data_IF_033438036088
#
_entry.id   IF_033438036088
#
_cell.length_a   1.000
_cell.length_b   1.000
_cell.length_c   1.000
_cell.angle_alpha   90.00
_cell.angle_beta   90.00
_cell.angle_gamma   90.00
#
_symmetry.space_group_name_H-M   'P 1'
#
loop_
_entity.id
_entity.type
_entity.pdbx_description
1 polymer ?
#
# COMPACT_ATOMS: atom_id res chain seq x y z
N UNK A 1 13.82 22.69 -13.81
CA UNK A 1 13.32 24.28 -13.66
C UNK A 1 12.62 24.95 -15.03
N UNK A 2 13.18 24.13 -16.51
CA UNK A 2 12.17 24.73 -17.41
C UNK A 2 10.74 24.13 -17.64
N UNK A 3 10.16 23.05 -16.94
CA UNK A 3 9.02 22.61 -17.29
C UNK A 3 8.17 23.24 -16.29
N UNK A 4 8.88 23.94 -15.14
CA UNK A 4 7.68 25.04 -14.19
C UNK A 4 7.82 26.44 -14.82
N UNK A 5 8.23 27.32 -15.73
CA UNK A 5 8.04 27.92 -16.29
C UNK A 5 7.14 27.95 -18.02
N UNK A 6 7.32 26.86 -18.39
CA UNK A 6 6.43 26.44 -18.97
C UNK A 6 4.65 26.32 -18.86
N UNK A 7 4.96 25.63 -17.28
CA UNK A 7 3.63 25.72 -17.08
C UNK A 7 2.95 26.89 -16.89
N UNK A 8 3.86 28.09 -15.84
CA UNK A 8 3.45 29.20 -15.26
C UNK A 8 2.69 30.56 -16.53
N UNK A 9 3.62 30.01 -17.97
CA UNK A 9 3.44 30.83 -19.53
C UNK A 9 1.97 30.41 -19.17
N UNK A 10 1.91 29.15 -19.09
CA UNK A 10 0.22 28.50 -19.88
C UNK A 10 -0.86 29.12 -18.64
N UNK A 11 -0.77 29.21 -17.29
CA UNK A 11 -1.69 29.59 -16.41
C UNK A 11 -1.69 31.10 -16.52
N UNK A 12 -0.49 32.36 -16.91
CA UNK A 12 -0.94 33.38 -17.30
C UNK A 12 -1.71 33.48 -18.57
N UNK A 13 -1.54 32.58 -20.06
CA UNK A 13 -2.31 33.13 -21.05
C UNK A 13 -4.14 32.33 -21.05
N UNK A 14 -4.24 31.52 -20.09
CA UNK A 14 -5.49 30.93 -19.87
C UNK A 14 -5.96 31.90 -19.04
N UNK A 15 -5.70 32.83 -17.82
CA UNK A 15 -6.18 33.83 -16.91
C UNK A 15 -7.57 33.01 -16.12
N UNK A 16 -8.60 33.70 -15.66
CA UNK A 16 -9.19 33.26 -14.56
C UNK A 16 -10.12 32.38 -14.99
N UNK A 17 -10.08 31.49 -16.33
CA UNK A 17 -10.77 30.45 -16.64
C UNK A 17 -10.28 29.50 -16.78
N UNK A 18 -8.58 29.48 -15.97
CA UNK A 18 -8.60 27.79 -16.27
C UNK A 18 -8.67 27.06 -14.83
N UNK A 19 -9.24 25.85 -15.92
CA UNK A 19 -9.40 24.41 -14.99
C UNK A 19 -8.77 23.81 -15.26
N UNK A 20 -8.10 22.81 -14.11
CA UNK A 20 -7.56 21.86 -14.60
C UNK A 20 -8.35 20.49 -14.95
N UNK A 21 -8.17 20.67 -16.12
CA UNK A 21 -8.88 19.25 -16.10
C UNK A 21 -7.52 17.88 -15.76
N UNK A 22 -8.51 17.17 -14.50
CA UNK A 22 -7.69 16.58 -14.07
C UNK A 22 -7.36 15.12 -14.96
N UNK A 23 -6.33 14.68 -15.41
CA UNK A 23 -6.04 13.92 -16.21
C UNK A 23 -6.55 12.43 -15.42
N UNK A 24 -7.14 11.81 -15.85
CA UNK A 24 -7.21 10.56 -14.83
C UNK A 24 -6.18 10.09 -14.79
N UNK A 25 -5.22 9.98 -14.37
CA UNK A 25 -4.00 9.22 -14.29
C UNK A 25 -4.28 7.91 -13.05
N UNK A 26 -4.95 7.05 -13.60
CA UNK A 26 -4.84 5.32 -12.43
C UNK A 26 -3.69 5.35 -11.69
N UNK A 27 -2.76 6.62 -11.67
CA UNK A 27 -1.46 6.12 -11.22
C UNK A 27 -1.41 7.87 -9.96
N UNK A 28 -2.31 7.37 -9.08
CA UNK A 28 -2.45 8.29 -8.01
C UNK A 28 -1.09 8.05 -7.23
N UNK A 29 0.25 9.01 -6.71
CA UNK A 29 0.76 8.74 -5.31
C UNK A 29 0.50 8.20 -4.26
N UNK A 30 0.03 7.18 -3.68
CA UNK A 30 -0.07 6.81 -2.61
C UNK A 30 0.18 7.49 -1.46
N UNK A 31 -0.12 8.74 -0.90
CA UNK A 31 -0.13 9.57 0.43
C UNK A 31 0.02 8.23 1.62
N UNK A 32 0.91 7.70 2.07
CA UNK A 32 1.35 6.86 3.24
C UNK A 32 0.28 7.85 4.28
N UNK A 33 -0.22 7.05 5.14
CA UNK A 33 -1.18 8.34 6.27
C UNK A 33 0.04 7.88 7.37
N UNK A 34 0.57 9.43 7.88
CA UNK A 34 1.86 8.92 8.72
C UNK A 34 1.50 8.55 9.90
N UNK A 35 0.00 8.77 10.34
CA UNK A 35 -0.40 8.41 11.38
C UNK A 35 -1.29 7.18 11.03
N UNK A 36 -1.37 6.26 9.71
CA UNK A 36 -2.41 4.83 9.64
C UNK A 36 -1.39 3.89 11.08
N UNK A 37 -2.37 3.35 11.53
CA UNK A 37 -1.81 2.06 12.32
C UNK A 37 -1.08 1.30 11.11
N UNK A 38 0.08 1.12 11.95
CA UNK A 38 1.14 -0.02 10.85
C UNK A 38 0.50 -1.16 10.15
N UNK A 39 0.67 -1.80 8.91
CA UNK A 39 0.13 -3.09 8.25
C UNK A 39 -0.31 -3.75 9.33
N UNK A 40 -0.96 -4.49 9.79
CA UNK A 40 -1.07 -5.94 10.74
C UNK A 40 -0.19 -6.58 10.24
N UNK A 41 0.74 -7.61 10.33
CA UNK A 41 2.04 -8.00 10.41
C UNK A 41 0.70 -10.11 9.99
N UNK A 42 0.95 -9.97 8.40
CA UNK A 42 0.45 -11.25 8.06
C UNK A 42 0.05 -12.23 8.29
N UNK A 43 0.82 -12.63 9.55
CA UNK A 43 1.22 -14.03 10.36
C UNK A 43 0.29 -14.21 10.97
N UNK A 44 -0.69 -12.57 11.73
CA UNK A 44 -1.83 -12.16 12.73
C UNK A 44 -2.81 -13.24 12.60
N UNK A 45 -3.49 -12.85 10.95
CA UNK A 45 -4.53 -13.00 10.44
C UNK A 45 -4.53 -14.52 10.40
N UNK A 46 -3.45 -15.26 9.95
CA UNK A 46 -3.22 -16.77 9.62
C UNK A 46 -3.29 -17.36 11.54
N UNK A 47 -3.19 -16.65 12.03
CA UNK A 47 -2.67 -17.44 13.73
C UNK A 47 -4.27 -17.40 14.52
N UNK A 48 -5.06 -16.34 14.06
CA UNK A 48 -6.48 -15.88 14.33
C UNK A 48 -7.41 -17.32 13.95
N UNK A 49 -6.81 -18.05 12.88
CA UNK A 49 -7.60 -18.32 11.87
C UNK A 49 -7.66 -20.01 12.13
N UNK A 50 -6.23 -20.00 12.75
CA UNK A 50 -5.78 -22.16 12.70
C UNK A 50 -6.16 -22.36 14.14
N UNK A 51 -7.41 -24.01 13.17
CA UNK A 51 -7.67 -24.93 13.89
C UNK A 51 -6.45 -25.75 14.57
N UNK A 52 -5.93 -25.48 15.69
CA UNK A 52 -5.03 -26.17 16.19
C UNK A 52 -5.49 -28.16 16.07
N UNK A 53 -6.74 -28.19 16.63
CA UNK A 53 -7.11 -29.13 17.49
C UNK A 53 -7.42 -30.19 15.93
N UNK A 54 -7.40 -29.63 14.28
CA UNK A 54 -7.51 -30.43 13.54
C UNK A 54 -6.17 -30.38 12.75
N UNK A 55 -4.99 -30.61 13.06
CA UNK A 55 -3.99 -30.90 12.66
C UNK A 55 -3.34 -31.99 13.22
N UNK A 56 -2.58 -32.70 11.99
CA UNK A 56 -1.68 -33.70 12.21
C UNK A 56 0.04 -33.02 13.26
N UNK A 57 0.52 -34.21 13.58
CA UNK A 57 1.83 -33.22 14.17
C UNK A 57 2.82 -32.73 12.76
N UNK A 58 2.66 -33.38 11.51
CA UNK A 58 3.44 -32.92 10.47
C UNK A 58 2.86 -31.34 9.67
N UNK A 59 1.71 -31.70 9.86
CA UNK A 59 1.14 -30.06 9.20
C UNK A 59 1.08 -28.75 10.53
N UNK A 60 1.13 -29.48 11.69
CA UNK A 60 1.69 -28.49 12.50
C UNK A 60 3.12 -27.85 12.59
N UNK A 61 3.96 -28.70 12.12
CA UNK A 61 5.27 -28.76 12.14
C UNK A 61 5.49 -27.78 10.83
N UNK A 62 4.81 -28.08 9.36
CA UNK A 62 5.08 -27.09 8.10
C UNK A 62 4.23 -25.62 8.81
N UNK A 63 2.83 -25.42 9.25
CA UNK A 63 1.97 -24.30 9.48
C UNK A 63 3.39 -23.06 10.31
N UNK A 64 4.07 -24.26 11.51
CA UNK A 64 5.36 -22.85 12.12
C UNK A 64 6.44 -22.86 10.93
N UNK A 65 6.61 -23.21 10.07
CA UNK A 65 7.73 -22.72 9.39
C UNK A 65 7.23 -21.59 8.50
N UNK A 66 6.29 -21.70 7.92
CA UNK A 66 4.87 -20.95 7.12
C UNK A 66 4.80 -19.54 8.18
N UNK A 67 3.94 -19.51 9.40
CA UNK A 67 4.27 -18.29 10.35
C UNK A 67 5.33 -17.64 10.38
N UNK A 68 6.54 -18.54 11.05
CA UNK A 68 8.13 -18.08 10.67
C UNK A 68 8.19 -17.21 9.87
N UNK A 69 8.08 -17.92 8.38
CA UNK A 69 8.56 -16.88 7.12
C UNK A 69 7.46 -15.72 6.55
N UNK A 70 6.44 -15.65 7.21
CA UNK A 70 5.79 -14.56 6.94
C UNK A 70 5.59 -13.56 8.74
N UNK A 71 6.01 -13.97 9.48
CA UNK A 71 6.49 -12.94 10.46
C UNK A 71 8.01 -12.18 10.10
N UNK A 72 8.99 -12.84 9.94
CA UNK A 72 9.93 -12.52 9.27
C UNK A 72 9.99 -12.07 7.76
N UNK A 73 8.87 -11.88 6.86
CA UNK A 73 8.67 -10.76 6.02
C UNK A 73 8.70 -9.43 6.02
N UNK A 74 9.60 -8.57 5.87
CA UNK A 74 9.44 -7.30 6.24
C UNK A 74 8.76 -6.34 4.95
#
# INVERSE_FOLDING_TARGET
VERARELLAQLEADGSDFTLKRKKNSDQPVQLGFFDPPEENPAVDVLRNLQVDNLSPLEALTKLYELKRLASAD
#
